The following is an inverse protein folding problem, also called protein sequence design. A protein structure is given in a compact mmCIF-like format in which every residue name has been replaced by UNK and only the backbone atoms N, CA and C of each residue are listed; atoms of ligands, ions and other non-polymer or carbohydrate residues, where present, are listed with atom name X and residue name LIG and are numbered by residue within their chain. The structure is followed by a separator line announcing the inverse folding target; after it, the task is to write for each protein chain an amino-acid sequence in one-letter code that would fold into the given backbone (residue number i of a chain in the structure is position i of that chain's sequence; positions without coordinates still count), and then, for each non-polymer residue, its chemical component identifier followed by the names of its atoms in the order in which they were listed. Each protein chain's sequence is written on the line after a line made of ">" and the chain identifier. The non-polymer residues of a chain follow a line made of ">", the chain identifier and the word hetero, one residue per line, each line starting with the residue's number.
data_IF_353224091964
#
_entry.id   IF_353224091964
#
_cell.length_a   1.000
_cell.length_b   1.000
_cell.length_c   1.000
_cell.angle_alpha   90.00
_cell.angle_beta   90.00
_cell.angle_gamma   90.00
#
_symmetry.space_group_name_H-M   'P 1'
#
loop_
_entity.id
_entity.type
_entity.pdbx_description
1 polymer ?
#
# COMPACT_ATOMS: atom_id res chain seq x y z
N UNK A 1 13.43 -15.83 19.86
CA UNK A 1 13.27 -14.46 20.44
C UNK A 1 12.42 -13.19 19.27
N UNK A 2 12.63 -13.74 18.30
CA UNK A 2 12.11 -12.66 17.05
C UNK A 2 10.53 -12.83 17.47
N UNK A 3 10.12 -13.82 17.43
CA UNK A 3 8.84 -13.48 17.61
C UNK A 3 8.17 -12.68 19.20
N UNK A 4 8.74 -12.84 19.86
CA UNK A 4 8.89 -11.84 20.92
C UNK A 4 9.18 -10.55 20.98
N UNK A 5 10.12 -10.45 19.97
CA UNK A 5 10.35 -8.90 19.40
C UNK A 5 9.04 -8.26 18.80
N UNK A 6 8.58 -8.71 18.02
CA UNK A 6 7.77 -8.87 17.02
C UNK A 6 6.51 -8.65 17.61
N UNK A 7 6.16 -9.50 18.98
CA UNK A 7 5.01 -9.05 19.64
C UNK A 7 4.92 -8.06 20.51
N UNK A 8 6.16 -7.70 20.76
CA UNK A 8 6.45 -6.18 21.44
C UNK A 8 6.54 -5.30 20.95
N UNK A 9 6.76 -5.00 19.76
CA UNK A 9 6.31 -4.05 18.78
C UNK A 9 5.06 -3.46 18.54
N UNK A 10 4.77 -4.58 18.04
CA UNK A 10 3.31 -5.08 17.92
C UNK A 10 1.96 -4.59 18.75
N UNK A 11 2.46 -4.88 20.26
CA UNK A 11 1.73 -3.86 21.06
C UNK A 11 2.07 -2.78 21.62
N UNK A 12 3.27 -2.30 21.62
CA UNK A 12 3.89 -0.83 21.62
C UNK A 12 3.17 0.32 20.46
N UNK A 13 2.69 -0.43 19.31
CA UNK A 13 1.98 0.44 17.85
C UNK A 13 0.65 0.14 18.22
N UNK A 14 0.09 -0.38 19.06
CA UNK A 14 -1.18 -0.79 19.02
C UNK A 14 -2.52 0.61 19.43
N UNK A 15 -1.31 1.94 20.21
CA UNK A 15 -2.37 3.07 20.67
C UNK A 15 -2.05 3.93 19.45
N UNK A 16 -1.13 3.75 18.48
CA UNK A 16 -1.20 4.63 17.42
C UNK A 16 -1.70 4.24 16.09
N UNK A 17 -2.20 2.70 15.89
CA UNK A 17 -2.71 2.12 15.00
C UNK A 17 -4.44 3.08 14.81
N UNK A 18 -4.58 2.88 16.45
CA UNK A 18 -6.22 2.38 16.82
C UNK A 18 -6.19 4.50 16.80
N UNK A 19 -5.54 5.05 17.27
CA UNK A 19 -5.59 6.62 16.53
C UNK A 19 -6.00 7.06 15.03
N UNK A 20 -4.57 6.16 14.54
CA UNK A 20 -4.68 6.42 12.81
C UNK A 20 -6.02 5.87 12.57
N UNK A 21 -6.50 5.02 12.91
CA UNK A 21 -7.92 4.17 12.40
C UNK A 21 -9.10 5.41 12.71
N UNK A 22 -8.93 5.64 14.03
CA UNK A 22 -10.20 6.95 14.23
C UNK A 22 -9.92 7.76 13.48
N UNK A 23 -8.48 8.88 13.49
CA UNK A 23 -8.75 9.96 12.21
C UNK A 23 -9.01 9.04 10.43
N UNK A 24 -8.80 7.90 10.07
CA UNK A 24 -8.76 7.87 8.84
C UNK A 24 -10.73 7.73 8.84
N UNK A 25 -11.50 7.76 10.00
CA UNK A 25 -12.60 7.37 9.70
C UNK A 25 -13.35 7.78 8.58
N UNK A 26 -13.26 9.17 8.87
CA UNK A 26 -13.39 9.37 7.69
C UNK A 26 -13.60 9.57 6.20
N UNK A 27 -12.06 8.98 6.07
CA UNK A 27 -11.68 8.59 4.55
C UNK A 27 -11.88 7.42 4.23
N UNK A 28 -11.89 6.63 5.44
CA UNK A 28 -12.57 5.14 5.16
C UNK A 28 -14.24 5.34 4.60
N UNK A 29 -14.55 6.04 5.38
CA UNK A 29 -16.20 6.14 4.80
C UNK A 29 -16.92 6.63 3.61
N UNK A 30 -15.48 7.58 3.05
CA UNK A 30 -16.18 8.58 1.82
C UNK A 30 -15.21 7.47 0.74
N UNK A 31 -13.89 6.89 1.05
CA UNK A 31 -13.48 6.52 -0.09
C UNK A 31 -14.12 5.11 -1.29
N UNK A 32 -14.00 5.21 -2.60
CA UNK A 32 -14.05 4.04 -3.03
C UNK A 32 -13.71 2.63 -2.25
N UNK A 33 -14.10 1.62 -2.27
CA UNK A 33 -13.27 0.56 -1.55
C UNK A 33 -12.15 -0.30 -3.41
N UNK A 34 -10.90 -0.66 -2.30
CA UNK A 34 -10.22 -1.16 -2.83
C UNK A 34 -10.63 -2.43 -3.79
N UNK A 35 -11.44 -2.85 -3.78
CA UNK A 35 -12.06 -3.99 -4.69
C UNK A 35 -12.72 -3.26 -6.40
N UNK A 36 -12.56 -2.11 -6.38
CA UNK A 36 -13.19 -1.32 -7.08
C UNK A 36 -11.66 -1.43 -8.88
N UNK A 37 -10.46 -1.71 -8.10
CA UNK A 37 -9.05 -1.97 -8.50
C UNK A 37 -9.61 -2.95 -9.26
N UNK A 38 -9.94 -4.38 -9.35
CA UNK A 38 -10.60 -5.52 -10.19
C UNK A 38 -11.00 -4.98 -12.00
N UNK A 39 -11.48 -3.60 -11.87
CA UNK A 39 -12.17 -3.24 -13.19
C UNK A 39 -10.89 -2.42 -13.90
N UNK A 40 -9.59 -2.31 -13.67
CA UNK A 40 -8.90 -1.46 -13.77
C UNK A 40 -7.70 -2.32 -13.91
N UNK A 41 -7.25 -3.30 -13.26
CA UNK A 41 -5.98 -4.19 -13.23
C UNK A 41 -6.32 -5.68 -13.92
N UNK A 42 -7.78 -5.27 -13.93
CA UNK A 42 -7.99 -7.21 -14.23
C UNK A 42 -7.23 -7.23 -15.60
N UNK A 43 -6.37 -8.50 -15.66
CA UNK A 43 -5.87 -8.97 -16.40
C UNK A 43 -4.29 -8.07 -16.89
N UNK A 44 -4.27 -7.14 -16.44
CA UNK A 44 -2.92 -6.75 -16.35
C UNK A 44 -1.94 -6.93 -15.76
N UNK A 45 -0.56 -7.18 -16.79
CA UNK A 45 0.44 -7.52 -16.10
C UNK A 45 0.83 -5.78 -14.87
N UNK A 46 1.89 -6.40 -13.98
CA UNK A 46 2.01 -5.52 -12.55
C UNK A 46 3.41 -5.85 -12.26
N UNK A 47 3.95 -4.75 -12.14
CA UNK A 47 5.95 -4.63 -11.17
C UNK A 47 5.01 -4.27 -9.81
N UNK A 48 4.87 -5.05 -9.05
CA UNK A 48 5.34 -4.78 -7.60
C UNK A 48 6.72 -4.49 -6.59
N UNK A 49 6.90 -2.69 -6.75
CA UNK A 49 8.07 -2.55 -6.02
C UNK A 49 8.19 -2.32 -4.39
N UNK A 50 9.15 -3.00 -3.92
CA UNK A 50 9.70 -2.87 -2.67
C UNK A 50 11.37 -2.24 -2.79
N UNK A 51 11.67 -1.75 -1.80
CA UNK A 51 12.29 -0.92 -1.17
C UNK A 51 13.46 -1.97 -0.68
N UNK A 52 13.95 -3.24 -1.12
CA UNK A 52 15.28 -3.63 -1.48
C UNK A 52 16.36 -3.30 -2.05
N UNK A 53 17.41 -3.85 -1.58
CA UNK A 53 18.95 -3.00 -2.26
C UNK A 53 19.13 -3.38 -4.19
N UNK A 54 18.35 -4.36 -4.30
CA UNK A 54 18.28 -4.48 -5.70
C UNK A 54 17.49 -4.45 -6.74
N UNK A 55 16.72 -2.93 -6.21
CA UNK A 55 15.88 -2.01 -6.90
C UNK A 55 16.70 -1.20 -7.56
N UNK A 56 18.16 -0.91 -6.91
CA UNK A 56 18.89 -0.13 -7.74
C UNK A 56 19.45 -0.41 -8.91
N UNK A 57 19.29 -1.63 -8.94
CA UNK A 57 19.57 -1.99 -10.13
C UNK A 57 18.24 -2.42 -11.43
N UNK A 58 17.33 -2.33 -11.34
CA UNK A 58 16.20 -2.19 -11.92
C UNK A 58 15.71 -1.06 -12.17
N UNK A 59 16.14 0.23 -11.53
CA UNK A 59 15.49 1.48 -11.64
C UNK A 59 15.62 2.02 -13.67
N UNK A 60 16.13 1.65 -14.02
CA UNK A 60 16.89 2.09 -15.58
C UNK A 60 15.67 0.97 -16.51
N UNK A 61 15.21 -0.37 -16.08
CA UNK A 61 14.37 -0.82 -16.66
C UNK A 61 12.77 -0.31 -16.67
N UNK A 62 12.49 0.56 -15.15
CA UNK A 62 11.51 1.18 -14.77
C UNK A 62 10.98 2.31 -15.68
N UNK A 63 11.90 3.02 -15.99
CA UNK A 63 11.87 4.32 -16.98
C UNK A 63 11.36 4.03 -18.37
N UNK A 64 11.03 3.13 -18.37
CA UNK A 64 10.91 2.88 -19.51
C UNK A 64 8.99 3.22 -20.26
N UNK A 65 8.35 3.79 -20.80
CA UNK A 65 7.14 3.90 -21.57
C UNK A 65 6.10 2.98 -21.59
N UNK A 66 6.81 2.06 -22.17
CA UNK A 66 5.53 0.62 -22.32
C UNK A 66 6.65 -0.23 -20.93
N UNK A 67 5.82 -0.12 -19.95
CA UNK A 67 6.33 -0.58 -18.71
C UNK A 67 4.37 -1.27 -18.63
N UNK A 68 4.74 -2.57 -17.80
CA UNK A 68 3.92 -3.23 -17.12
C UNK A 68 3.12 -2.06 -15.74
N UNK A 69 1.85 -2.00 -15.63
CA UNK A 69 1.27 -1.31 -14.05
C UNK A 69 2.69 -1.31 -13.31
N UNK A 70 2.90 -0.14 -12.60
CA UNK A 70 3.65 0.26 -11.61
C UNK A 70 2.98 0.30 -10.31
N UNK A 71 3.10 -0.77 -9.36
CA UNK A 71 2.68 -0.43 -8.09
C UNK A 71 3.81 -0.06 -6.89
N UNK A 72 3.79 1.01 -6.12
CA UNK A 72 4.79 1.12 -5.38
C UNK A 72 4.48 0.88 -4.31
N UNK A 73 5.28 -0.07 -2.96
CA UNK A 73 5.09 0.13 -1.47
C UNK A 73 5.70 1.65 -1.34
N UNK A 74 5.08 2.35 -0.36
CA UNK A 74 5.14 3.79 0.45
C UNK A 74 6.94 3.91 0.37
N UNK A 75 7.46 2.85 0.81
CA UNK A 75 8.52 2.27 1.63
C UNK A 75 9.66 2.65 0.36
N UNK A 76 9.03 2.56 -1.06
CA UNK A 76 10.13 2.61 -2.21
C UNK A 76 10.01 3.73 -3.16
N UNK A 77 8.96 4.53 -2.95
CA UNK A 77 8.83 5.91 -2.98
C UNK A 77 10.15 6.86 -3.23
N UNK A 78 11.55 7.01 -2.45
CA UNK A 78 12.32 7.50 -2.60
C UNK A 78 13.08 7.01 -3.52
N UNK A 79 13.29 6.13 -3.12
CA UNK A 79 14.40 5.14 -4.32
C UNK A 79 14.04 5.75 -5.97
N UNK A 80 12.04 5.28 -6.19
CA UNK A 80 11.87 5.98 -7.47
C UNK A 80 11.42 7.18 -7.94
N UNK A 81 11.28 8.22 -6.65
CA UNK A 81 11.98 9.84 -7.02
C UNK A 81 13.09 9.90 -7.69
N UNK A 82 14.12 9.46 -7.05
CA UNK A 82 15.74 9.97 -6.89
C UNK A 82 15.81 9.81 -8.39
N UNK A 83 15.10 8.33 -8.82
CA UNK A 83 15.04 8.02 -10.01
C UNK A 83 14.74 8.49 -11.34
N UNK A 84 13.77 9.47 -11.10
CA UNK A 84 12.58 10.19 -12.08
C UNK A 84 11.48 8.91 -12.28
N UNK A 85 11.34 8.17 -11.71
CA UNK A 85 10.15 7.21 -11.98
C UNK A 85 9.23 7.57 -10.79
N UNK A 86 7.83 7.38 -12.18
CA UNK A 86 6.57 7.67 -11.00
C UNK A 86 5.65 6.70 -11.47
N UNK A 87 5.30 6.17 -10.19
CA UNK A 87 4.08 4.78 -9.97
C UNK A 87 2.82 5.31 -10.21
N UNK A 88 2.30 3.99 -10.70
CA UNK A 88 0.87 4.39 -11.39
C UNK A 88 -0.11 4.15 -9.98
N UNK A 89 0.37 3.60 -9.24
CA UNK A 89 -0.55 3.24 -7.50
C UNK A 89 0.30 3.33 -6.62
N UNK A 90 0.40 3.79 -5.61
CA UNK A 90 1.18 3.74 -4.36
C UNK A 90 0.14 2.69 -3.29
N UNK A 91 0.66 2.00 -2.47
CA UNK A 91 -0.07 0.88 -1.32
C UNK A 91 0.85 1.50 -0.14
N UNK A 92 0.00 2.09 0.82
CA UNK A 92 0.43 2.38 2.33
C UNK A 92 -0.47 1.45 3.41
N UNK A 93 0.56 0.77 4.30
CA UNK A 93 -0.15 0.15 5.30
C UNK A 93 0.71 0.89 7.03
N UNK A 94 1.56 1.70 6.66
CA UNK A 94 2.54 2.03 7.19
C UNK A 94 1.91 3.07 8.66
N UNK A 95 1.80 3.03 9.64
CA UNK A 95 1.32 3.91 10.82
C UNK A 95 2.49 5.30 11.25
N UNK A 96 3.67 5.03 11.02
CA UNK A 96 4.52 5.90 11.49
C UNK A 96 5.17 6.40 9.97
N UNK A 97 4.91 6.35 9.11
CA UNK A 97 6.10 7.23 8.32
C UNK A 97 5.19 8.57 7.53
N UNK A 98 6.30 9.42 7.67
CA UNK A 98 5.96 10.96 7.49
C UNK A 98 6.27 11.20 6.07
N UNK A 99 7.52 10.73 5.33
CA UNK A 99 7.55 10.76 4.24
C UNK A 99 6.92 10.66 3.15
N UNK A 100 6.26 9.65 3.16
CA UNK A 100 4.77 9.92 2.27
C UNK A 100 3.91 10.81 2.40
N UNK A 101 3.82 11.37 3.40
CA UNK A 101 2.98 12.92 3.46
C UNK A 101 3.31 14.14 2.73
N UNK A 102 4.99 14.47 2.79
CA UNK A 102 5.30 14.89 1.65
C UNK A 102 5.42 14.81 0.01
N UNK A 103 5.57 13.40 -0.06
CA UNK A 103 5.37 12.48 -1.70
C UNK A 103 4.40 13.06 -1.98
N UNK A 104 3.23 12.60 -1.63
CA UNK A 104 1.39 12.44 -1.82
C UNK A 104 1.38 13.86 -2.03
N UNK A 105 1.96 15.29 -1.21
CA UNK A 105 1.42 16.11 -1.19
C UNK A 105 2.02 17.06 -2.44
N UNK A 106 2.69 16.42 -3.21
CA UNK A 106 3.40 16.72 -4.33
C UNK A 106 3.20 16.36 -5.25
N UNK A 107 2.59 15.19 -5.14
CA UNK A 107 1.77 14.21 -6.35
C UNK A 107 0.35 14.17 -6.11
N UNK A 108 -0.51 15.07 -5.62
CA UNK A 108 -1.95 14.63 -5.08
C UNK A 108 -2.68 13.99 -6.15
N UNK A 109 -2.32 13.98 -7.24
CA UNK A 109 -3.42 12.91 -8.70
C UNK A 109 -2.68 11.42 -8.39
N UNK A 110 -1.72 11.21 -7.83
CA UNK A 110 -0.72 9.93 -7.90
C UNK A 110 -2.30 8.61 -7.22
N UNK A 111 -2.33 8.19 -7.69
CA UNK A 111 -3.43 7.45 -6.91
C UNK A 111 -2.90 6.00 -5.58
N UNK A 112 -3.61 6.19 -4.49
CA UNK A 112 -3.26 5.90 -3.20
C UNK A 112 -4.15 4.81 -2.50
N UNK A 113 -3.82 3.54 -2.40
CA UNK A 113 -4.42 2.24 -1.25
C UNK A 113 -3.98 2.60 -0.43
N UNK A 114 -4.44 2.86 0.65
CA UNK A 114 -4.48 2.81 2.03
C UNK A 114 -5.07 2.13 3.02
N UNK A 115 -4.49 1.37 3.97
CA UNK A 115 -4.92 0.56 5.06
C UNK A 115 -5.71 1.34 6.24
N UNK A 116 -6.58 0.96 7.24
CA UNK A 116 -7.05 1.94 8.23
C UNK A 116 -6.15 2.02 9.17
N UNK A 117 -5.02 1.64 9.34
CA UNK A 117 -3.65 1.60 9.89
C UNK A 117 -3.01 2.50 9.57
N UNK A 118 -2.95 3.05 8.87
CA UNK A 118 -2.13 3.84 7.97
C UNK A 118 -2.08 5.39 7.88
N UNK A 119 -0.90 6.15 8.40
CA UNK A 119 -0.68 7.33 8.82
C UNK A 119 -1.80 8.35 8.19
N UNK A 120 -2.69 8.99 8.61
CA UNK A 120 -3.51 9.84 7.98
C UNK A 120 -3.03 11.46 7.15
N UNK A 121 -2.07 11.77 7.36
CA UNK A 121 -1.54 12.99 6.38
C UNK A 121 -2.12 12.58 5.11
N UNK A 122 -0.67 11.50 4.48
CA UNK A 122 -0.87 11.06 3.33
C UNK A 122 -2.14 10.82 2.48
N UNK A 123 -3.52 10.37 3.33
CA UNK A 123 -4.84 9.83 2.96
C UNK A 123 -5.28 11.16 2.74
N UNK A 124 -5.32 11.97 3.64
CA UNK A 124 -5.86 13.31 2.75
C UNK A 124 -5.27 14.07 2.18
N UNK A 125 -3.99 14.21 2.11
CA UNK A 125 -3.37 14.69 0.61
C UNK A 125 -4.04 14.44 -0.21
N UNK A 126 -4.35 12.99 -0.72
CA UNK A 126 -4.43 11.90 -1.87
C UNK A 126 -5.73 12.91 -2.88
N UNK A 127 -5.49 12.49 -3.66
CA UNK A 127 -7.14 12.98 -4.08
C UNK A 127 -7.95 11.80 -4.81
N UNK A 128 -7.26 11.00 -5.38
CA UNK A 128 -7.45 9.64 -5.47
C UNK A 128 -7.01 8.29 -4.54
N UNK A 129 -8.11 8.31 -3.57
CA UNK A 129 -7.60 7.59 -2.72
C UNK A 129 -8.68 6.35 -2.48
N UNK A 130 -8.26 4.95 -1.48
CA UNK A 130 -8.93 4.07 -2.46
C UNK A 130 -8.69 2.83 -0.87
N UNK A 131 -9.34 2.33 -0.23
CA UNK A 131 -9.41 1.73 1.16
C UNK A 131 -9.54 0.57 1.14
N UNK A 132 -8.44 -0.11 1.29
CA UNK A 132 -8.23 -1.84 1.19
C UNK A 132 -8.79 -2.35 3.14
N UNK A 133 -9.32 -3.15 3.42
CA UNK A 133 -9.68 -3.69 4.46
C UNK A 133 -8.82 -4.91 4.93
N UNK A 134 -7.71 -4.50 5.91
CA UNK A 134 -7.05 -5.89 6.27
C UNK A 134 -8.03 -7.04 7.04
N UNK A 135 -7.88 -8.21 6.56
CA UNK A 135 -8.59 -9.17 7.10
C UNK A 135 -8.07 -9.81 8.85
N UNK A 136 -9.08 -9.72 9.43
CA UNK A 136 -8.71 -9.79 11.16
C UNK A 136 -8.89 -8.54 11.42
N UNK A 137 -9.05 -7.25 11.00
CA UNK A 137 -8.64 -6.13 11.44
C UNK A 137 -10.11 -5.73 12.33
N UNK A 138 -10.44 -4.93 13.27
CA UNK A 138 -11.02 -4.49 13.63
C UNK A 138 -12.31 -3.90 12.75
N UNK A 139 -12.12 -3.23 11.66
CA UNK A 139 -12.93 -2.88 10.74
C UNK A 139 -13.31 -4.04 9.89
N UNK A 140 -12.56 -5.88 10.11
CA UNK A 140 -13.47 -6.60 9.08
C UNK A 140 -15.09 -6.75 9.50
N UNK A 141 -15.11 -6.75 11.12
CA UNK A 141 -16.27 -7.06 11.55
C UNK A 141 -17.47 -5.79 11.10
N UNK A 142 -16.90 -4.92 10.91
CA UNK A 142 -17.94 -3.53 10.77
C UNK A 142 -17.55 -3.68 8.62
N UNK A 143 -17.02 -4.64 8.03
CA UNK A 143 -16.61 -4.09 6.86
C UNK A 143 -18.24 -5.00 5.85
N UNK A 144 -18.67 -6.26 7.48
CA UNK A 144 -19.87 -6.73 6.01
C UNK A 144 -20.70 -5.55 6.47
N UNK A 145 -20.87 -4.90 6.59
CA UNK A 145 -22.12 -3.36 6.37
C UNK A 145 -21.51 -2.42 5.26
N UNK A 146 -20.14 -2.40 4.99
CA UNK A 146 -19.98 -1.17 4.00
C UNK A 146 -19.53 -2.46 2.60
N UNK A 147 -19.82 -3.78 3.03
CA UNK A 147 -19.89 -4.70 1.35
C UNK A 147 -18.06 -5.45 1.77
N UNK A 148 -18.34 -6.93 0.82
CA UNK A 148 -16.97 -7.19 1.33
C UNK A 148 -16.23 -7.37 -0.15
N UNK A 149 -16.04 -6.26 -0.66
CA UNK A 149 -14.91 -5.95 -1.67
C UNK A 149 -13.88 -5.76 -1.66
N UNK A 150 -12.27 -5.81 -1.74
CA UNK A 150 -11.18 -5.43 -1.29
C UNK A 150 -10.81 -5.74 0.18
N UNK A 151 -11.11 -6.95 0.99
CA UNK A 151 -10.24 -7.39 1.99
C UNK A 151 -9.04 -8.16 1.12
N UNK A 152 -7.98 -7.85 2.12
CA UNK A 152 -6.68 -8.59 1.64
C UNK A 152 -6.19 -8.98 3.24
N UNK A 153 -4.84 -10.01 3.06
CA UNK A 153 -4.36 -10.25 3.95
C UNK A 153 -3.32 -9.88 3.83
N UNK A 154 -2.71 -9.01 4.98
CA UNK A 154 -1.50 -8.09 5.16
C UNK A 154 -0.47 -9.13 5.75
N UNK A 155 -1.00 -10.05 6.87
CA UNK A 155 0.01 -10.23 7.95
C UNK A 155 0.71 -9.27 9.24
N UNK A 156 0.55 -7.98 8.54
CA UNK A 156 1.42 -6.88 9.04
C UNK A 156 2.50 -6.02 8.17
N UNK A 157 2.21 -6.77 7.04
CA UNK A 157 3.65 -6.59 5.80
C UNK A 157 3.05 -5.87 4.82
N UNK A 158 3.42 -4.65 4.47
CA UNK A 158 2.54 -4.39 3.29
C UNK A 158 3.05 -4.75 1.84
N UNK A 159 3.97 -5.15 1.83
CA UNK A 159 4.02 -6.07 0.67
C UNK A 159 3.15 -7.26 0.31
N UNK A 160 3.16 -7.98 1.15
CA UNK A 160 1.92 -8.95 1.02
C UNK A 160 0.35 -8.62 1.00
N UNK A 161 0.34 -7.29 1.96
CA UNK A 161 -1.42 -6.57 1.26
C UNK A 161 -1.46 -5.73 0.39
N UNK A 162 -0.29 -5.50 -0.30
CA UNK A 162 0.24 -5.22 -1.89
C UNK A 162 -0.06 -6.13 -2.93
N UNK A 163 0.34 -7.29 -2.30
CA UNK A 163 0.51 -8.66 -3.57
C UNK A 163 -1.13 -9.08 -3.11
N UNK A 164 -1.49 -9.31 -2.55
CA UNK A 164 -2.55 -9.87 -2.24
C UNK A 164 -3.90 -9.23 -2.62
N UNK A 165 -4.12 -8.06 -2.40
CA UNK A 165 -4.35 -6.80 -3.20
C UNK A 165 -4.33 -7.23 -4.86
N UNK A 166 -3.25 -7.20 -5.37
CA UNK A 166 -3.18 -7.44 -6.82
C UNK A 166 -3.83 -8.84 -7.55
N UNK A 167 -3.52 -9.74 -6.58
CA UNK A 167 -4.44 -11.01 -6.95
C UNK A 167 -5.78 -10.62 -6.69
N UNK A 168 -6.32 -9.98 -6.13
CA UNK A 168 -7.68 -10.07 -5.68
C UNK A 168 -7.86 -8.82 -6.66
N UNK A 169 -7.54 -8.15 -7.33
CA UNK A 169 -7.79 -7.46 -8.21
C UNK A 169 -7.54 -8.28 -9.65
N UNK A 170 -7.38 -9.31 -10.02
CA UNK A 170 -6.77 -10.21 -11.34
C UNK A 170 -6.07 -9.51 -12.06
N UNK A 171 -4.82 -8.90 -11.50
CA UNK A 171 -3.88 -8.38 -11.72
C UNK A 171 -2.57 -9.88 -12.44
N UNK A 172 -1.97 -10.06 -13.23
CA UNK A 172 -1.48 -10.69 -14.04
C UNK A 172 -0.66 -10.69 -15.36
N UNK A 173 0.65 -11.47 -15.34
CA UNK A 173 1.31 -11.92 -14.27
C UNK A 173 1.99 -10.40 -13.50
N UNK A 174 2.48 -10.79 -12.17
CA UNK A 174 3.02 -10.21 -11.10
C UNK A 174 4.54 -10.41 -11.30
N UNK A 175 5.44 -9.43 -11.36
CA UNK A 175 6.89 -9.19 -10.90
C UNK A 175 6.88 -8.68 -9.50
N UNK A 176 7.87 -8.89 -9.22
CA UNK A 176 8.37 -8.42 -7.88
C UNK A 176 9.53 -7.77 -7.88
N UNK A 177 9.91 -6.58 -7.62
CA UNK A 177 11.47 -5.86 -7.80
C UNK A 177 11.49 -5.42 -6.68
N UNK A 178 12.84 -5.32 -6.33
CA UNK A 178 13.34 -4.74 -5.05
C UNK A 178 12.85 -5.77 -3.64
N UNK A 179 12.79 -6.99 -3.86
CA UNK A 179 12.20 -7.95 -2.70
C UNK A 179 13.18 -8.93 -2.52
N UNK A 180 14.26 -8.44 -1.58
CA UNK A 180 15.56 -9.12 -0.94
C UNK A 180 15.23 -9.51 0.47
N UNK A 181 15.31 -11.15 0.27
CA UNK A 181 15.06 -11.42 1.64
C UNK A 181 16.37 -11.93 2.14
N UNK A 182 16.89 -10.83 2.31
CA UNK A 182 18.45 -10.95 2.68
C UNK A 182 18.41 -10.10 4.56
N UNK A 183 18.70 -10.67 5.64
CA UNK A 183 18.85 -10.72 6.64
C UNK A 183 20.36 -9.82 7.57
#
# INVERSE_FOLDING_TARGET
>A
RELAAAATSARQQRPLVLDNLARNLPAILSAPHAGILRRICGGCPALLVAPGPSLEHDLALLRRESRPLLVALDTSLRALASAGVQPDLVVTLNPTRANLAKFTAQNPELPLVFFGSARPEPIGAARHRFFACETGDLLDRAHAWFGREGRVTSQGSVLLGALDLLLAAGAGPIALIGVDLAL
#
